data_IF_571042410207
#
_entry.id   IF_571042410207
#
_cell.length_a   1.000
_cell.length_b   1.000
_cell.length_c   1.000
_cell.angle_alpha   90.00
_cell.angle_beta   90.00
_cell.angle_gamma   90.00
#
_symmetry.space_group_name_H-M   'P 1'
#
loop_
_entity.id
_entity.type
_entity.pdbx_description
1 polymer ?
#
# COMPACT_ATOMS: atom_id res chain seq x y z
N UNK A 1 -61.53 18.77 49.17
CA UNK A 1 -61.71 17.88 50.62
C UNK A 1 -60.61 17.31 51.03
N UNK A 2 -60.16 17.90 51.89
CA UNK A 2 -59.86 17.47 53.47
C UNK A 2 -58.11 15.97 53.08
N UNK A 3 -57.48 16.41 53.97
CA UNK A 3 -57.17 16.78 55.60
C UNK A 3 -56.02 16.49 55.39
N UNK A 4 -55.05 17.32 56.14
CA UNK A 4 -54.17 17.01 57.44
C UNK A 4 -53.44 15.69 57.96
N UNK A 5 -52.53 15.59 58.17
CA UNK A 5 -51.30 16.34 59.09
C UNK A 5 -50.08 15.55 59.96
N UNK A 6 -49.28 15.92 59.94
CA UNK A 6 -48.05 15.98 60.41
C UNK A 6 -48.55 15.98 61.67
N UNK A 7 -47.15 16.03 63.15
CA UNK A 7 -46.19 15.78 63.36
C UNK A 7 -45.90 14.48 64.63
N UNK A 8 -44.47 14.37 65.01
CA UNK A 8 -44.04 14.21 66.43
C UNK A 8 -42.88 13.64 66.31
N UNK A 9 -42.19 14.65 67.32
CA UNK A 9 -41.14 14.60 67.53
C UNK A 9 -40.86 13.72 68.61
N UNK A 10 -39.16 12.93 69.16
CA UNK A 10 -38.91 12.82 70.23
C UNK A 10 -37.88 12.54 70.48
N UNK A 11 -36.30 12.80 70.46
CA UNK A 11 -35.71 13.54 72.00
C UNK A 11 -35.36 12.31 72.49
N UNK A 12 -33.81 12.21 72.89
CA UNK A 12 -32.93 12.30 73.71
C UNK A 12 -32.31 10.54 74.68
N UNK A 13 -31.49 10.32 74.24
CA UNK A 13 -30.46 10.63 75.17
C UNK A 13 -28.89 9.47 75.46
N UNK A 14 -27.83 10.24 75.35
CA UNK A 14 -26.73 9.74 75.47
C UNK A 14 -26.64 8.46 76.25
N UNK A 15 -25.01 8.43 75.71
CA UNK A 15 -23.67 7.42 77.06
C UNK A 15 -22.78 7.46 76.09
N UNK A 16 -21.62 8.37 76.61
CA UNK A 16 -20.36 8.43 76.09
C UNK A 16 -19.84 6.86 77.39
N UNK A 17 -18.55 6.09 76.11
CA UNK A 17 -17.88 5.36 76.78
C UNK A 17 -16.67 5.39 75.87
N UNK A 18 -15.44 6.63 76.57
CA UNK A 18 -14.25 6.41 76.42
C UNK A 18 -13.83 4.84 76.06
N UNK A 19 -12.89 4.33 74.85
CA UNK A 19 -11.89 3.71 75.55
C UNK A 19 -11.06 3.79 74.04
N UNK A 20 -9.65 3.95 74.77
CA UNK A 20 -8.43 4.24 74.23
C UNK A 20 -7.66 3.06 73.03
N UNK A 21 -7.16 3.72 71.94
CA UNK A 21 -5.91 3.14 71.40
C UNK A 21 -5.85 1.73 71.18
N UNK A 22 -5.44 1.65 69.40
CA UNK A 22 -4.60 0.75 69.08
C UNK A 22 -3.86 1.45 67.83
N UNK A 23 -3.17 1.99 67.51
CA UNK A 23 -2.33 2.59 66.27
C UNK A 23 -1.88 1.14 65.81
N UNK A 24 -2.11 0.75 64.86
CA UNK A 24 -1.34 -0.13 63.89
C UNK A 24 -0.92 0.45 62.55
N UNK A 25 0.41 0.90 62.27
CA UNK A 25 0.60 1.45 61.48
C UNK A 25 0.82 0.16 60.38
N UNK A 26 0.13 -0.45 59.42
CA UNK A 26 -0.07 -0.78 58.92
C UNK A 26 1.04 -0.23 57.32
N UNK A 27 2.08 -0.37 57.41
CA UNK A 27 3.46 -0.52 56.33
C UNK A 27 2.94 -1.03 55.14
N UNK A 28 1.83 -0.38 53.97
CA UNK A 28 1.55 -0.88 53.24
C UNK A 28 2.80 -0.85 52.30
N UNK A 29 3.46 -1.89 52.12
CA UNK A 29 5.17 -1.75 51.19
C UNK A 29 4.02 -1.70 49.63
N UNK A 30 4.30 -0.68 49.12
CA UNK A 30 3.96 -0.42 47.68
C UNK A 30 5.19 -1.19 47.11
N UNK A 31 4.46 -2.23 46.71
CA UNK A 31 5.17 -2.94 45.07
C UNK A 31 5.49 -1.96 44.28
N UNK A 32 6.33 -1.51 43.49
CA UNK A 32 6.33 -1.25 42.27
C UNK A 32 5.79 -1.70 41.44
N UNK A 33 4.80 -1.49 41.27
CA UNK A 33 4.13 -2.70 39.72
C UNK A 33 5.13 -2.03 38.71
N UNK A 34 6.33 -2.88 38.16
CA UNK A 34 6.87 -2.69 36.74
C UNK A 34 5.48 -3.19 35.95
N UNK A 35 5.18 -1.83 35.83
CA UNK A 35 4.11 -2.42 34.29
C UNK A 35 5.95 -1.99 33.63
N UNK A 36 5.86 -3.80 32.58
CA UNK A 36 6.33 -3.58 31.61
C UNK A 36 5.71 -3.23 30.57
N UNK A 37 5.75 -1.71 30.55
CA UNK A 37 5.65 -1.16 28.76
C UNK A 37 6.08 -2.08 28.00
N UNK A 38 5.30 -3.31 27.78
CA UNK A 38 5.01 -3.93 26.13
C UNK A 38 5.42 -2.67 25.23
N UNK A 39 6.28 -1.85 24.57
CA UNK A 39 6.02 -1.39 23.61
C UNK A 39 5.03 -1.78 23.09
N UNK A 40 4.17 -1.19 22.39
CA UNK A 40 3.36 -1.08 21.58
C UNK A 40 4.18 -1.83 20.35
N UNK A 41 3.64 -2.52 19.78
CA UNK A 41 4.46 -2.66 18.76
C UNK A 41 4.06 -1.82 17.22
N UNK A 42 5.59 -0.92 17.14
CA UNK A 42 5.44 0.51 16.79
C UNK A 42 4.79 -0.58 14.61
N UNK A 43 3.60 0.39 14.21
CA UNK A 43 3.56 -0.13 12.88
C UNK A 43 3.53 1.47 12.59
N UNK A 44 3.46 0.81 10.72
CA UNK A 44 3.33 2.36 9.85
C UNK A 44 2.56 1.73 8.78
N UNK A 45 1.59 2.24 7.91
CA UNK A 45 0.63 2.17 7.47
C UNK A 45 1.68 2.41 6.16
N UNK A 46 1.69 1.95 4.83
CA UNK A 46 2.46 2.30 3.63
C UNK A 46 1.04 2.40 2.47
N UNK A 47 0.47 2.90 2.23
CA UNK A 47 0.07 3.22 0.63
C UNK A 47 0.44 2.71 -0.28
N UNK A 48 0.32 1.38 -0.92
CA UNK A 48 1.37 0.91 -2.28
C UNK A 48 0.86 0.35 -3.67
N UNK A 49 1.43 1.17 -4.37
CA UNK A 49 0.76 0.67 -5.54
C UNK A 49 0.39 -0.50 -6.03
N UNK A 50 -0.35 -0.99 -6.56
CA UNK A 50 -0.59 -2.68 -6.81
C UNK A 50 -0.32 -3.23 -7.25
N UNK A 51 0.90 -2.90 -8.23
CA UNK A 51 2.50 -3.30 -8.73
C UNK A 51 2.86 -4.00 -7.52
N UNK A 52 2.98 -3.67 -6.21
CA UNK A 52 3.81 -4.18 -5.21
C UNK A 52 3.08 -4.96 -4.76
N UNK A 53 2.02 -5.84 -4.96
CA UNK A 53 1.14 -6.43 -3.98
C UNK A 53 1.88 -7.74 -3.87
N UNK A 54 2.95 -8.12 -4.68
CA UNK A 54 3.82 -9.20 -4.27
C UNK A 54 5.20 -9.19 -4.08
N UNK A 55 5.55 -7.77 -4.12
CA UNK A 55 7.28 -7.55 -3.54
C UNK A 55 6.99 -7.00 -2.45
N UNK A 56 6.22 -5.68 -1.72
CA UNK A 56 6.15 -5.68 -0.71
C UNK A 56 6.12 -6.41 0.58
N UNK A 57 5.19 -7.18 0.68
CA UNK A 57 5.12 -8.08 1.48
C UNK A 57 6.42 -8.74 2.30
N UNK A 58 7.16 -9.63 1.27
CA UNK A 58 8.64 -9.59 1.18
C UNK A 58 9.59 -8.49 1.76
N UNK A 59 9.65 -7.32 1.63
CA UNK A 59 9.79 -6.71 2.18
C UNK A 59 9.39 -5.67 3.46
N UNK A 60 8.29 -6.22 3.58
CA UNK A 60 7.47 -5.74 5.10
C UNK A 60 7.75 -7.02 6.00
N UNK A 61 8.28 -8.16 5.62
CA UNK A 61 8.68 -9.13 6.46
C UNK A 61 9.78 -9.08 7.07
N UNK A 62 11.07 -8.55 6.50
CA UNK A 62 12.41 -8.45 6.19
C UNK A 62 12.53 -7.19 7.28
N UNK A 63 11.97 -6.11 6.70
CA UNK A 63 12.16 -5.05 7.37
C UNK A 63 11.76 -5.39 9.16
N UNK A 64 10.65 -6.25 9.17
CA UNK A 64 9.66 -6.29 10.51
C UNK A 64 10.76 -7.25 11.70
N UNK A 65 11.34 -7.85 10.67
CA UNK A 65 12.34 -9.01 11.75
C UNK A 65 13.61 -8.27 11.58
N UNK A 66 13.87 -7.06 11.20
CA UNK A 66 15.10 -6.62 11.86
C UNK A 66 15.26 -5.17 12.12
N UNK A 67 13.74 -4.69 12.65
CA UNK A 67 13.33 -3.40 13.46
C UNK A 67 12.20 -3.81 14.39
N UNK A 68 11.61 -4.67 14.57
CA UNK A 68 10.47 -5.09 15.16
C UNK A 68 9.04 -3.80 14.54
N UNK A 69 9.46 -2.80 13.72
CA UNK A 69 8.28 -1.53 13.36
C UNK A 69 7.29 -3.12 12.18
N UNK A 70 6.24 -3.10 12.66
CA UNK A 70 5.66 -3.36 11.37
C UNK A 70 4.91 -2.72 10.32
N UNK A 71 4.56 -3.36 9.26
CA UNK A 71 4.22 -2.70 8.01
C UNK A 71 3.04 -3.00 8.11
N UNK A 72 1.99 -2.45 7.54
CA UNK A 72 0.57 -2.16 7.14
C UNK A 72 0.22 -1.92 5.76
N UNK A 73 -0.05 -2.65 4.86
CA UNK A 73 0.11 -2.10 3.20
C UNK A 73 -1.47 -2.05 3.05
N UNK A 74 -1.49 -1.29 1.98
CA UNK A 74 -2.86 -0.35 1.88
C UNK A 74 -2.59 -0.63 0.19
N UNK A 75 -2.74 -1.31 -0.65
CA UNK A 75 -2.75 -1.23 -1.97
C UNK A 75 -4.18 -0.79 -3.06
N UNK A 76 -3.80 -0.39 -3.87
CA UNK A 76 -4.95 0.84 -4.79
C UNK A 76 -3.94 1.38 -5.72
N UNK A 77 -4.70 1.86 -7.02
CA UNK A 77 -4.10 2.40 -7.90
C UNK A 77 -3.24 3.76 -7.71
N UNK A 78 -2.51 4.12 -8.33
CA UNK A 78 -1.87 5.01 -8.18
C UNK A 78 -2.03 6.20 -7.88
N UNK A 79 -3.70 6.76 -8.70
CA UNK A 79 -3.73 8.07 -8.53
C UNK A 79 -4.60 8.01 -7.35
N UNK A 80 -5.60 7.34 -7.00
CA UNK A 80 -6.41 6.57 -6.29
C UNK A 80 -6.11 7.31 -4.84
N UNK A 81 -4.89 6.35 -4.50
CA UNK A 81 -3.47 6.39 -3.00
C UNK A 81 -3.68 7.61 -3.37
N UNK A 82 -3.33 8.43 -3.92
CA UNK A 82 -2.37 9.97 -3.88
C UNK A 82 -3.71 10.56 -3.88
N UNK A 83 -4.94 10.60 -4.26
CA UNK A 83 -6.05 11.39 -4.00
C UNK A 83 -6.29 10.74 -2.87
N UNK A 84 -6.13 9.76 -1.85
CA UNK A 84 -6.64 9.46 -0.45
C UNK A 84 -5.67 10.03 0.65
N UNK A 85 -4.38 10.21 0.25
CA UNK A 85 -3.29 11.54 0.75
C UNK A 85 -3.91 12.83 1.13
N UNK A 86 -4.31 13.08 0.00
CA UNK A 86 -4.93 14.98 -0.41
C UNK A 86 -6.28 14.95 0.38
N UNK A 87 -6.87 13.66 0.69
CA UNK A 87 -8.31 13.66 1.66
C UNK A 87 -7.37 13.42 3.20
N UNK A 88 -6.45 13.60 3.53
CA UNK A 88 -5.99 13.10 4.40
C UNK A 88 -6.14 11.91 5.47
N UNK A 89 -5.82 10.69 4.33
CA UNK A 89 -5.79 9.58 4.64
C UNK A 89 -4.88 9.45 5.79
N UNK A 90 -4.55 8.02 6.67
CA UNK A 90 -3.82 8.19 7.95
C UNK A 90 -2.94 7.41 6.76
N UNK A 91 -1.83 7.57 5.98
CA UNK A 91 -0.90 6.89 5.73
C UNK A 91 0.34 7.06 5.91
N UNK A 92 1.30 6.56 6.02
CA UNK A 92 2.74 6.83 6.50
C UNK A 92 3.71 7.01 5.91
N UNK A 93 3.62 5.79 4.90
CA UNK A 93 4.42 6.38 3.14
C UNK A 93 3.50 6.16 2.11
N UNK A 94 3.85 6.66 1.23
CA UNK A 94 3.51 6.50 -0.36
C UNK A 94 4.18 6.03 -1.25
N UNK A 95 4.16 4.58 -1.71
CA UNK A 95 4.94 4.26 -2.54
C UNK A 95 4.29 3.76 -4.09
N UNK A 96 4.45 4.69 -5.07
CA UNK A 96 3.61 4.54 -5.95
C UNK A 96 4.50 3.84 -7.24
N UNK A 97 3.66 3.68 -8.50
CA UNK A 97 4.17 3.05 -9.53
C UNK A 97 4.75 4.17 -10.58
N UNK A 98 4.85 5.81 -10.47
CA UNK A 98 4.97 6.60 -11.06
C UNK A 98 5.85 7.74 -9.70
N UNK A 99 6.55 8.75 -10.26
CA UNK A 99 7.28 10.08 -10.41
C UNK A 99 6.76 10.89 -10.04
N UNK A 100 5.50 11.05 -10.90
CA UNK A 100 4.59 11.98 -11.36
C UNK A 100 3.70 12.31 -9.59
N UNK A 101 2.94 11.52 -9.23
CA UNK A 101 2.30 11.66 -8.31
C UNK A 101 2.78 11.89 -6.85
N UNK A 102 4.25 11.38 -6.71
CA UNK A 102 4.86 11.91 -5.51
C UNK A 102 5.42 13.14 -5.50
N UNK A 103 5.38 13.26 -6.57
CA UNK A 103 6.05 14.77 -6.95
C UNK A 103 4.90 15.48 -6.71
N UNK A 104 3.80 15.59 -7.20
CA UNK A 104 3.23 16.51 -7.10
C UNK A 104 2.12 16.76 -5.97
N UNK A 105 2.63 15.52 -4.52
CA UNK A 105 2.01 15.64 -3.40
C UNK A 105 3.41 16.58 -2.61
N UNK A 106 4.35 16.35 -2.85
CA UNK A 106 5.33 16.55 -2.45
C UNK A 106 5.79 18.31 -2.91
N UNK A 107 5.23 19.15 -4.02
CA UNK A 107 4.53 20.49 -4.22
C UNK A 107 3.30 21.04 -3.35
N UNK A 108 2.53 20.13 -3.10
CA UNK A 108 1.84 20.41 -2.32
C UNK A 108 2.00 20.40 -0.64
N UNK A 109 3.36 20.16 -0.62
CA UNK A 109 3.57 20.15 0.57
C UNK A 109 2.92 18.96 1.78
N UNK A 110 2.46 17.37 1.17
CA UNK A 110 1.85 16.57 1.48
C UNK A 110 2.59 15.09 1.66
N UNK A 111 3.81 15.19 0.85
CA UNK A 111 5.15 14.51 1.11
C UNK A 111 6.48 15.31 2.10
N UNK A 112 6.63 15.06 3.09
CA UNK A 112 8.05 15.56 3.86
C UNK A 112 9.46 15.81 2.50
N UNK A 113 9.91 17.13 2.78
CA UNK A 113 10.59 16.76 1.57
C UNK A 113 11.72 16.71 2.09
N UNK A 114 12.39 16.45 0.70
CA UNK A 114 14.05 15.76 0.76
C UNK A 114 13.25 14.04 1.62
N UNK A 115 12.61 13.27 1.24
CA UNK A 115 11.93 12.04 1.31
C UNK A 115 11.80 11.19 0.40
N UNK A 116 11.30 11.94 -1.03
CA UNK A 116 11.22 11.22 -2.27
C UNK A 116 12.70 10.48 -3.42
N UNK A 117 12.22 9.39 -3.11
CA UNK A 117 13.17 8.66 -3.77
C UNK A 117 12.54 7.56 -4.86
N UNK A 118 13.75 7.98 -5.68
CA UNK A 118 13.13 6.66 -6.73
C UNK A 118 13.76 5.22 -6.74
N UNK A 119 12.85 4.59 -6.27
CA UNK A 119 13.36 2.67 -6.05
C UNK A 119 13.18 1.97 -6.79
N UNK A 120 12.41 1.92 -8.17
CA UNK A 120 12.45 1.09 -8.92
C UNK A 120 12.08 1.96 -10.19
N UNK A 121 12.63 0.89 -11.39
CA UNK A 121 12.12 0.89 -12.93
C UNK A 121 11.19 -0.37 -13.03
N UNK A 122 9.61 -0.13 -13.39
CA UNK A 122 8.81 -1.41 -13.62
C UNK A 122 9.23 -2.07 -15.04
N UNK A 123 9.19 -2.98 -15.35
CA UNK A 123 8.90 -3.52 -16.81
C UNK A 123 7.46 -4.21 -17.11
N UNK A 124 6.68 -3.23 -18.68
CA UNK A 124 5.29 -4.09 -18.79
C UNK A 124 5.25 -5.27 -19.67
N UNK A 125 4.34 -5.85 -19.35
CA UNK A 125 4.40 -7.81 -20.43
C UNK A 125 2.81 -7.90 -20.41
N UNK A 126 2.48 -8.50 -21.20
CA UNK A 126 1.38 -9.63 -21.86
C UNK A 126 1.30 -10.62 -21.24
N UNK A 127 0.19 -10.31 -20.37
CA UNK A 127 0.39 -12.20 -19.64
C UNK A 127 -1.24 -12.87 -20.65
N UNK A 128 -0.85 -13.98 -20.70
CA UNK A 128 -1.01 -15.04 -21.25
C UNK A 128 -1.43 -16.35 -20.39
N UNK A 129 -2.55 -16.70 -19.44
CA UNK A 129 -2.94 -17.41 -18.73
C UNK A 129 -2.57 -19.28 -19.34
N UNK A 130 -2.46 -20.23 -18.25
CA UNK A 130 -2.08 -20.98 -18.71
C UNK A 130 -3.42 -21.90 -19.16
N UNK A 131 -3.48 -22.68 -19.87
CA UNK A 131 -4.70 -22.97 -20.79
C UNK A 131 -5.56 -22.08 -21.37
N UNK A 132 -4.83 -21.21 -21.80
CA UNK A 132 -5.52 -20.30 -22.46
C UNK A 132 -5.65 -20.61 -24.20
N UNK A 133 -7.08 -20.35 -24.65
CA UNK A 133 -6.84 -21.15 -26.31
C UNK A 133 -6.51 -19.61 -27.39
N UNK A 134 -6.06 -18.83 -27.18
CA UNK A 134 -5.17 -18.05 -27.41
C UNK A 134 -3.65 -17.92 -27.60
N UNK A 135 -3.14 -17.35 -28.81
CA UNK A 135 -1.25 -17.30 -28.72
C UNK A 135 -1.21 -16.07 -28.87
N UNK A 136 -0.29 -15.69 -27.63
CA UNK A 136 0.47 -14.69 -27.96
C UNK A 136 1.65 -14.47 -27.96
N UNK A 137 2.48 -14.12 -29.19
CA UNK A 137 3.90 -13.97 -28.82
C UNK A 137 4.41 -12.98 -28.83
N UNK A 138 3.82 -11.88 -29.46
CA UNK A 138 4.16 -10.41 -29.70
C UNK A 138 2.94 -9.80 -29.77
N UNK A 139 3.05 -8.35 -29.73
CA UNK A 139 2.31 -7.35 -29.41
C UNK A 139 0.63 -7.50 -30.46
N UNK A 140 1.37 -7.60 -31.49
CA UNK A 140 0.48 -7.30 -33.04
C UNK A 140 -0.45 -8.61 -32.86
N UNK A 141 -0.19 -9.73 -32.12
CA UNK A 141 -1.26 -10.71 -32.46
C UNK A 141 -2.52 -10.17 -31.33
N UNK A 142 -2.22 -8.98 -30.36
CA UNK A 142 -3.80 -8.91 -30.03
C UNK A 142 -4.66 -8.23 -31.00
N UNK A 143 -4.20 -8.20 -32.19
CA UNK A 143 -5.51 -7.91 -33.23
C UNK A 143 -6.14 -8.94 -33.74
N UNK A 144 -5.28 -10.39 -33.70
CA UNK A 144 -6.40 -11.72 -34.19
C UNK A 144 -7.55 -11.72 -33.39
N UNK A 145 -8.44 -12.29 -34.59
CA UNK A 145 -10.23 -12.28 -34.06
C UNK A 145 -10.23 -13.63 -32.61
N UNK A 146 -9.00 -14.37 -32.69
CA UNK A 146 -9.48 -15.40 -31.49
C UNK A 146 -9.53 -14.63 -30.03
N UNK A 147 -8.69 -13.32 -30.32
CA UNK A 147 -8.21 -12.53 -28.75
C UNK A 147 -9.70 -11.35 -28.62
N UNK A 148 -10.43 -12.11 -27.97
CA UNK A 148 -11.83 -11.23 -27.79
C UNK A 148 -11.84 -10.04 -26.39
N UNK A 149 -11.01 -9.96 -25.38
CA UNK A 149 -10.85 -8.97 -24.52
C UNK A 149 -9.71 -9.19 -24.08
N UNK A 150 -9.34 -7.88 -23.86
CA UNK A 150 -7.70 -7.58 -23.21
C UNK A 150 -7.94 -6.25 -21.93
N UNK A 151 -7.61 -7.06 -20.90
CA UNK A 151 -7.23 -6.56 -19.73
C UNK A 151 -6.66 -5.51 -19.17
N UNK A 152 -6.76 -4.30 -19.34
CA UNK A 152 -5.73 -3.23 -19.29
C UNK A 152 -6.04 -2.17 -17.88
N UNK A 153 -5.06 -1.68 -16.92
CA UNK A 153 -5.81 -0.77 -15.95
C UNK A 153 -6.40 0.06 -16.67
N UNK A 154 -7.01 0.97 -15.70
CA UNK A 154 -7.60 2.26 -16.47
C UNK A 154 -6.25 3.37 -16.57
N UNK A 155 -5.79 4.06 -17.93
CA UNK A 155 -4.76 4.89 -18.23
C UNK A 155 -4.50 6.34 -16.97
N UNK A 156 -5.70 6.46 -16.68
CA UNK A 156 -5.55 8.10 -16.05
C UNK A 156 -5.26 7.71 -14.67
N UNK A 157 -5.51 6.41 -14.31
CA UNK A 157 -5.61 6.28 -12.70
C UNK A 157 -3.85 5.57 -12.49
N UNK A 158 -3.35 4.25 -13.07
CA UNK A 158 -2.91 3.61 -13.13
C UNK A 158 -1.23 3.48 -14.46
N UNK A 159 -0.13 3.77 -14.19
CA UNK A 159 0.82 3.99 -14.69
C UNK A 159 0.92 3.17 -15.59
N UNK A 160 0.74 1.64 -15.31
CA UNK A 160 0.92 0.67 -16.23
C UNK A 160 -0.04 0.70 -17.23
N UNK A 161 -1.44 1.34 -17.12
CA UNK A 161 -2.65 1.03 -17.75
C UNK A 161 -2.17 2.56 -18.89
N UNK A 162 -1.50 3.54 -18.28
CA UNK A 162 -1.32 4.29 -19.48
C UNK A 162 -0.23 3.73 -20.47
N UNK A 163 1.14 3.02 -19.66
CA UNK A 163 2.17 2.38 -20.64
C UNK A 163 1.49 1.33 -21.54
N UNK A 164 0.70 1.23 -21.32
CA UNK A 164 0.17 0.01 -22.06
C UNK A 164 -0.72 0.46 -23.66
N UNK A 165 -1.55 1.90 -23.38
CA UNK A 165 -1.83 1.76 -24.45
C UNK A 165 -0.88 3.23 -25.11
N UNK A 166 -0.14 3.71 -24.23
CA UNK A 166 1.26 4.45 -25.44
C UNK A 166 1.84 3.21 -25.99
N UNK A 167 1.71 1.97 -25.45
CA UNK A 167 2.44 1.12 -26.19
C UNK A 167 1.62 0.69 -27.35
N UNK A 168 0.45 0.37 -27.00
CA UNK A 168 -0.29 0.08 -28.37
C UNK A 168 -0.67 1.22 -29.57
N UNK A 169 -0.13 2.15 -29.02
CA UNK A 169 -0.42 3.24 -30.06
C UNK A 169 0.89 3.78 -30.79
N UNK A 170 2.06 3.80 -30.42
CA UNK A 170 3.47 3.17 -30.81
C UNK A 170 3.06 2.20 -32.00
N UNK A 171 2.53 1.22 -31.54
CA UNK A 171 2.42 0.48 -33.01
C UNK A 171 1.44 0.34 -33.74
N UNK A 172 0.73 1.13 -33.79
CA UNK A 172 -0.66 1.71 -34.67
C UNK A 172 -1.70 0.35 -34.49
N UNK A 173 -1.61 -0.37 -33.18
CA UNK A 173 -2.89 -1.18 -32.51
C UNK A 173 -4.08 -0.75 -32.29
N UNK A 174 -3.91 0.49 -31.08
CA UNK A 174 -5.22 0.73 -30.57
C UNK A 174 -6.16 0.99 -31.57
N UNK A 175 -6.81 1.65 -32.01
CA UNK A 175 -7.86 1.65 -32.96
C UNK A 175 -8.25 0.18 -33.24
N UNK A 176 -7.28 -1.02 -33.40
CA UNK A 176 -7.70 -1.88 -33.59
C UNK A 176 -8.03 -2.88 -32.96
N UNK A 177 -7.73 -2.74 -31.34
CA UNK A 177 -7.95 -3.72 -30.23
C UNK A 177 -8.46 -2.99 -28.98
N UNK A 178 -9.00 -1.29 -29.09
CA UNK A 178 -9.73 -0.49 -28.34
C UNK A 178 -10.83 -1.28 -27.66
N UNK A 179 -11.73 -1.77 -29.13
CA UNK A 179 -13.15 -2.49 -29.08
C UNK A 179 -12.96 -3.50 -28.11
N UNK A 180 -11.99 -4.47 -27.63
CA UNK A 180 -11.52 -5.45 -27.11
C UNK A 180 -11.24 -5.18 -25.44
N UNK A 181 -10.90 -3.87 -25.59
CA UNK A 181 -10.12 -3.50 -23.81
C UNK A 181 -11.33 -3.52 -22.82
N UNK A 182 -10.97 -4.64 -21.78
CA UNK A 182 -11.91 -4.41 -20.72
C UNK A 182 -10.87 -3.58 -19.50
N UNK A 183 -11.16 -2.60 -19.11
CA UNK A 183 -10.27 -1.79 -17.87
C UNK A 183 -11.11 -2.71 -16.50
N UNK A 184 -9.56 -2.53 -15.53
CA UNK A 184 -9.76 -2.84 -14.17
C UNK A 184 -8.74 -1.64 -13.84
N UNK A 185 -9.22 -1.33 -12.29
CA UNK A 185 -8.95 0.26 -11.72
C UNK A 185 -7.32 -0.11 -11.16
N UNK A 186 -7.51 -1.51 -11.48
CA UNK A 186 -5.55 -1.23 -11.07
C UNK A 186 -5.03 -2.41 -12.18
N UNK A 187 -3.55 -2.77 -11.85
CA UNK A 187 -3.23 -3.82 -12.52
C UNK A 187 -2.98 -5.46 -11.85
N UNK A 188 -3.90 -5.41 -10.30
CA UNK A 188 -4.71 -6.38 -9.20
C UNK A 188 -5.63 -6.99 -10.42
N UNK A 189 -6.26 -6.31 -10.45
CA UNK A 189 -7.68 -6.72 -10.75
C UNK A 189 -7.89 -7.02 -12.27
N UNK A 190 -6.61 -6.20 -13.12
CA UNK A 190 -6.64 -6.81 -14.51
C UNK A 190 -5.60 -8.31 -14.55
N UNK A 191 -5.25 -8.34 -13.33
CA UNK A 191 -4.55 -10.35 -12.63
C UNK A 191 -5.46 -10.67 -13.08
N UNK A 192 -6.72 -10.50 -12.26
CA UNK A 192 -8.09 -11.48 -12.00
C UNK A 192 -8.87 -11.35 -13.09
N UNK A 193 -8.93 -10.61 -13.95
CA UNK A 193 -9.62 -10.68 -15.16
C UNK A 193 -9.12 -12.31 -15.87
N UNK A 194 -8.11 -11.52 -15.94
CA UNK A 194 -7.17 -12.92 -16.58
C UNK A 194 -7.48 -14.12 -16.00
N UNK A 195 -7.04 -13.90 -15.08
CA UNK A 195 -7.00 -15.47 -14.02
C UNK A 195 -7.99 -16.33 -14.19
N UNK A 196 -9.54 -15.65 -13.78
CA UNK A 196 -10.89 -16.08 -13.94
C UNK A 196 -11.19 -16.07 -15.34
N UNK A 197 -10.60 -15.65 -16.49
CA UNK A 197 -10.77 -16.33 -18.07
C UNK A 197 -12.18 -14.51 -18.18
N UNK A 198 -11.93 -14.00 -17.86
CA UNK A 198 -12.65 -12.69 -17.94
C UNK A 198 -11.92 -11.66 -18.91
N UNK A 199 -10.77 -12.01 -19.48
CA UNK A 199 -9.95 -11.41 -20.42
C UNK A 199 -8.64 -13.06 -20.77
N UNK A 200 -8.81 -12.91 -21.99
CA UNK A 200 -7.96 -13.86 -22.67
C UNK A 200 -6.50 -13.48 -22.42
N UNK A 201 -6.09 -12.04 -22.08
CA UNK A 201 -4.83 -11.61 -21.96
C UNK A 201 -4.85 -10.39 -21.34
N UNK A 202 -3.90 -10.26 -20.40
CA UNK A 202 -3.86 -8.76 -20.19
C UNK A 202 -2.49 -8.16 -19.77
N UNK A 203 -2.29 -6.76 -19.97
CA UNK A 203 -0.78 -6.03 -19.28
C UNK A 203 -0.81 -5.77 -18.43
N UNK A 204 0.72 -6.40 -17.95
CA UNK A 204 0.34 -6.26 -16.55
C UNK A 204 2.22 -5.78 -16.51
N UNK A 205 2.77 -5.55 -14.79
CA UNK A 205 4.44 -4.98 -14.51
C UNK A 205 4.56 -6.42 -14.10
N UNK A 206 5.32 -6.90 -14.81
CA UNK A 206 6.51 -8.06 -14.72
C UNK A 206 6.54 -8.60 -13.03
N UNK A 207 6.44 -7.38 -12.35
CA UNK A 207 6.41 -7.61 -10.76
C UNK A 207 5.14 -8.68 -10.45
N UNK A 208 4.07 -8.93 -11.17
CA UNK A 208 2.90 -9.75 -10.85
C UNK A 208 2.99 -10.64 -11.84
N UNK A 209 3.61 -10.88 -12.50
CA UNK A 209 3.65 -12.46 -13.31
C UNK A 209 4.84 -13.41 -13.16
N UNK A 210 5.95 -13.18 -12.43
CA UNK A 210 6.89 -13.54 -12.01
C UNK A 210 6.97 -14.90 -12.07
N UNK A 211 6.09 -14.91 -10.46
CA UNK A 211 5.90 -16.55 -10.06
C UNK A 211 4.42 -16.92 -10.00
N UNK A 212 3.87 -16.18 -11.42
CA UNK A 212 2.65 -16.71 -11.69
C UNK A 212 2.48 -17.80 -12.80
N UNK A 213 0.97 -18.38 -13.30
CA UNK A 213 0.70 -19.69 -13.94
C UNK A 213 0.50 -18.68 -15.84
N UNK A 214 0.88 -19.28 -16.47
CA UNK A 214 1.35 -18.67 -17.71
C UNK A 214 2.35 -18.49 -18.83
N UNK A 215 2.36 -17.82 -19.57
CA UNK A 215 3.42 -17.20 -20.46
C UNK A 215 3.46 -15.86 -20.56
N UNK A 216 4.39 -15.44 -20.64
CA UNK A 216 4.36 -13.22 -20.85
C UNK A 216 4.67 -12.88 -22.11
N UNK A 217 4.43 -11.45 -22.89
CA UNK A 217 5.20 -11.36 -23.86
C UNK A 217 5.91 -10.06 -23.57
N UNK A 218 7.05 -9.41 -23.69
CA UNK A 218 7.76 -8.46 -22.92
C UNK A 218 6.93 -7.25 -23.90
N UNK A 219 6.99 -6.36 -23.51
CA UNK A 219 6.81 -4.84 -23.98
C UNK A 219 7.81 -4.15 -23.97
N UNK A 220 8.32 -3.97 -25.66
CA UNK A 220 9.48 -2.92 -25.85
C UNK A 220 9.34 -1.31 -24.70
N UNK A 221 10.29 -1.75 -24.01
CA UNK A 221 10.32 0.02 -23.19
C UNK A 221 10.34 1.36 -23.96
N UNK A 222 10.73 1.00 -25.38
CA UNK A 222 10.79 2.15 -25.99
C UNK A 222 9.25 2.94 -26.71
N UNK A 223 8.47 1.74 -26.34
CA UNK A 223 7.23 1.86 -26.84
C UNK A 223 6.29 2.73 -26.09
N UNK A 224 6.52 3.04 -24.48
CA UNK A 224 6.14 3.57 -24.24
C UNK A 224 7.03 4.42 -22.97
N UNK A 225 6.71 5.71 -22.03
CA UNK A 225 7.53 6.02 -21.20
C UNK A 225 7.95 5.18 -19.81
N UNK A 226 9.10 5.59 -19.87
CA UNK A 226 9.77 5.02 -18.73
C UNK A 226 8.74 4.64 -17.27
N UNK A 227 8.38 3.30 -16.89
CA UNK A 227 8.04 3.41 -15.68
C UNK A 227 8.72 3.92 -14.03
N UNK A 228 9.36 4.77 -14.21
CA UNK A 228 10.00 5.37 -13.14
C UNK A 228 9.10 5.38 -11.48
N UNK A 229 9.44 4.56 -10.43
CA UNK A 229 8.49 4.44 -9.26
C UNK A 229 9.33 5.16 -8.34
N UNK A 230 8.42 6.22 -8.08
CA UNK A 230 8.94 6.62 -6.31
C UNK A 230 8.56 6.37 -5.09
N UNK A 231 8.90 6.53 -3.77
CA UNK A 231 8.27 6.66 -2.80
C UNK A 231 8.46 8.40 -2.37
N UNK A 232 7.76 8.48 -1.04
CA UNK A 232 7.72 9.75 -0.10
C UNK A 232 7.47 9.19 1.44
N UNK A 233 7.92 10.21 2.65
CA UNK A 233 6.87 10.08 3.60
C UNK A 233 5.81 11.10 3.85
N UNK A 234 4.38 10.09 4.29
CA UNK A 234 3.50 11.38 4.11
C UNK A 234 4.06 12.66 5.31
N UNK A 235 3.53 13.66 5.27
CA UNK A 235 4.00 14.46 6.03
C UNK A 235 3.15 14.94 6.99
N UNK A 236 1.70 14.09 7.17
CA UNK A 236 0.94 14.26 8.31
C UNK A 236 1.19 12.98 9.14
N UNK A 237 1.95 12.02 8.46
CA UNK A 237 2.33 11.13 9.65
C UNK A 237 2.88 11.48 10.95
N UNK A 238 2.24 10.90 12.70
CA UNK A 238 3.04 11.02 13.28
C UNK A 238 4.28 10.32 13.17
N UNK A 239 4.30 9.30 12.67
CA UNK A 239 5.15 7.94 12.31
C UNK A 239 6.51 8.67 11.75
N UNK A 240 7.37 9.66 12.16
CA UNK A 240 8.29 10.20 10.88
C UNK A 240 9.02 9.22 10.82
N UNK A 241 9.74 9.16 12.15
CA UNK A 241 11.40 8.58 11.59
C UNK A 241 11.07 6.88 11.86
N UNK A 242 9.69 5.97 11.92
CA UNK A 242 9.92 4.78 11.28
C UNK A 242 9.17 4.70 9.72
N UNK A 243 8.89 5.34 9.45
CA UNK A 243 8.30 6.10 7.75
C UNK A 243 10.08 6.09 6.95
N UNK A 244 10.61 7.03 7.90
CA UNK A 244 11.57 7.21 6.89
C UNK A 244 12.41 5.98 7.08
N UNK A 245 12.77 5.39 8.77
CA UNK A 245 13.60 3.38 8.38
C UNK A 245 12.98 3.09 7.32
N UNK A 246 11.83 2.95 6.82
CA UNK A 246 11.13 1.98 6.03
C UNK A 246 11.40 2.37 4.85
N UNK A 247 11.44 3.62 4.47
CA UNK A 247 11.92 4.03 2.87
C UNK A 247 13.06 3.75 2.67
N UNK A 248 13.97 3.94 3.64
CA UNK A 248 15.78 4.11 4.05
C UNK A 248 16.25 2.26 3.35
N UNK A 249 14.92 1.42 4.06
CA UNK A 249 15.19 0.05 3.96
C UNK A 249 14.95 -0.20 2.45
N UNK A 250 14.11 0.43 1.89
CA UNK A 250 13.29 -0.13 0.49
C UNK A 250 14.58 0.29 -0.63
N UNK A 251 15.55 1.26 0.02
CA UNK A 251 16.57 2.00 -0.76
C UNK A 251 17.93 1.03 -0.57
N UNK A 252 18.17 0.47 0.29
CA UNK A 252 19.10 -0.55 0.71
C UNK A 252 19.37 -1.41 -0.24
N UNK A 253 20.59 -1.94 -0.02
CA UNK A 253 21.09 -3.04 -1.00
C UNK A 253 20.47 -4.22 -0.81
N UNK A 254 19.22 -4.43 0.26
CA UNK A 254 19.04 -6.20 0.43
C UNK A 254 17.83 -5.43 0.12
N UNK A 255 17.01 -4.14 0.13
CA UNK A 255 15.38 -3.94 -0.36
C UNK A 255 15.83 -4.05 -1.81
N UNK A 256 16.69 -3.62 -2.48
CA UNK A 256 16.52 -3.19 -4.18
C UNK A 256 16.88 -4.76 -4.60
N UNK A 257 17.56 -5.71 -3.39
CA UNK A 257 17.60 -7.13 -3.95
C UNK A 257 16.01 -7.83 -4.40
N UNK A 258 15.63 -7.92 -2.91
CA UNK A 258 14.01 -7.85 -3.17
C UNK A 258 12.71 -7.89 -4.39
N UNK A 259 13.49 -6.42 -4.48
CA UNK A 259 13.08 -5.57 -5.89
C UNK A 259 13.81 -6.29 -7.05
N UNK A 260 14.68 -6.59 -7.23
CA UNK A 260 15.11 -7.34 -8.29
C UNK A 260 14.37 -8.37 -8.33
N UNK A 261 14.60 -9.41 -7.74
CA UNK A 261 14.21 -10.70 -7.83
C UNK A 261 12.45 -11.00 -7.93
N UNK A 262 11.96 -9.78 -8.16
CA UNK A 262 10.44 -9.12 -8.56
C UNK A 262 10.60 -8.59 -10.02
N UNK A 263 11.20 -8.77 -10.37
CA UNK A 263 11.88 -7.96 -11.83
C UNK A 263 11.59 -6.77 -12.00
N UNK A 264 12.06 -5.90 -10.79
CA UNK A 264 12.34 -4.78 -10.57
C UNK A 264 13.86 -4.56 -11.69
N UNK A 265 13.75 -3.26 -11.89
CA UNK A 265 15.41 -2.49 -12.24
C UNK A 265 15.68 -1.42 -11.24
N UNK A 266 17.16 -0.85 -11.16
CA UNK A 266 17.48 0.22 -10.30
C UNK A 266 17.04 1.13 -11.00
N UNK A 267 16.45 2.13 -10.93
CA UNK A 267 16.04 3.55 -11.15
C UNK A 267 16.93 4.24 -11.51
N UNK A 268 17.09 4.55 -12.87
CA UNK A 268 18.23 5.52 -13.69
C UNK A 268 18.08 6.99 -12.35
N UNK A 269 19.66 6.61 -11.80
CA UNK A 269 19.77 8.18 -10.74
C UNK A 269 19.43 7.53 -9.53
N UNK A 270 19.41 6.38 -8.63
CA UNK A 270 19.16 6.03 -7.69
C UNK A 270 20.66 6.00 -6.90
N UNK A 271 21.98 6.30 -7.84
CA UNK A 271 22.80 6.66 -7.03
C UNK A 271 24.22 7.87 -7.53
N UNK A 272 23.43 8.47 -6.16
CA UNK A 272 24.41 9.73 -5.42
C UNK A 272 23.92 9.54 -4.26
#
# INVERSE_FOLDING_TARGET
>A
MHSHLAPRRSALRHSIYFLLLSLAASSACRQPSSQTDNPAAQEITVAAAANLSDSFPELALEFTKQTGIKIVLSFGSTADLAKQIENSAPFDVFASADVVHVSALEQKGLITNGTMSRYARGSLVILVPDGSKVTVKRPEDLADRSVERIAIAKPDIAPYGAAAVEALRALNLWEKVESKVVYGMNVSQVRQFVSSGNAEVGFLPRSLVQNGKGTFVEVDEKLHQPIDQALGVVKASPKQEEARRFTSFVMSPEGQKILQQYGYRTAAGSGQ
#
